data_IF_823208462610
#
_entry.id   IF_823208462610
#
_cell.length_a   1.000
_cell.length_b   1.000
_cell.length_c   1.000
_cell.angle_alpha   90.00
_cell.angle_beta   90.00
_cell.angle_gamma   90.00
#
_symmetry.space_group_name_H-M   'P 1'
#
loop_
_entity.id
_entity.type
_entity.pdbx_description
1 polymer ?
#
# COMPACT_ATOMS: atom_id res chain seq x y z
N UNK A 1 22.40 -7.00 60.38
CA UNK A 1 21.72 -5.30 59.87
C UNK A 1 22.59 -5.75 57.78
N UNK A 2 21.57 -6.09 57.03
CA UNK A 2 22.13 -5.74 56.09
C UNK A 2 21.30 -4.83 55.18
N UNK A 3 22.72 -3.83 54.59
CA UNK A 3 21.88 -2.68 53.63
C UNK A 3 21.62 -3.45 52.36
N UNK A 4 20.53 -3.35 51.53
CA UNK A 4 20.43 -3.85 50.25
C UNK A 4 20.62 -1.93 49.10
N UNK A 5 21.43 -2.19 48.67
CA UNK A 5 21.27 -0.93 47.79
C UNK A 5 20.73 -1.10 46.59
N UNK A 6 19.32 -0.30 46.57
CA UNK A 6 18.64 -0.61 44.80
C UNK A 6 19.72 0.45 44.04
N UNK A 7 20.02 -0.01 42.97
CA UNK A 7 20.50 0.89 41.59
C UNK A 7 19.34 1.07 41.25
N UNK A 8 18.98 2.33 41.00
CA UNK A 8 18.28 3.03 39.94
C UNK A 8 19.17 2.78 38.71
N UNK A 9 18.69 2.30 37.68
CA UNK A 9 19.03 2.30 36.45
C UNK A 9 17.97 3.44 35.63
N UNK A 10 18.77 4.73 35.81
CA UNK A 10 17.95 6.03 35.06
C UNK A 10 18.55 5.62 33.22
N UNK A 11 17.59 5.10 32.91
CA UNK A 11 17.42 4.94 31.38
C UNK A 11 17.37 6.26 30.61
N UNK A 12 18.37 7.96 30.30
CA UNK A 12 17.98 8.59 29.91
C UNK A 12 17.86 8.77 28.21
N UNK A 13 16.74 8.38 27.94
CA UNK A 13 15.89 9.16 26.58
C UNK A 13 16.67 10.16 26.33
N UNK A 14 18.16 10.22 25.41
CA UNK A 14 18.21 11.22 25.02
C UNK A 14 17.45 11.67 23.08
N UNK A 15 16.49 12.74 23.28
CA UNK A 15 15.85 13.20 22.84
C UNK A 15 17.21 13.90 21.95
N UNK A 16 17.56 13.84 20.80
CA UNK A 16 18.33 14.57 19.85
C UNK A 16 17.84 15.23 18.98
N UNK A 17 17.12 16.84 19.58
CA UNK A 17 16.77 17.76 18.58
C UNK A 17 18.06 18.05 17.58
N UNK A 18 16.91 17.55 16.43
CA UNK A 18 17.52 18.02 14.95
C UNK A 18 17.44 20.12 15.20
N UNK A 19 19.00 20.18 14.52
CA UNK A 19 18.97 21.61 14.65
C UNK A 19 18.57 22.42 12.99
N UNK A 20 17.53 23.17 13.16
CA UNK A 20 16.87 23.78 12.70
C UNK A 20 17.35 24.78 11.85
N UNK A 21 17.65 24.73 10.41
CA UNK A 21 18.38 25.79 10.14
C UNK A 21 16.86 26.36 9.17
N UNK A 22 17.41 27.91 9.26
CA UNK A 22 16.22 28.77 9.17
C UNK A 22 14.98 28.35 7.85
N UNK A 23 15.40 27.36 6.99
CA UNK A 23 14.42 27.05 5.58
C UNK A 23 13.74 25.63 5.75
N UNK A 24 12.58 25.28 6.54
CA UNK A 24 11.97 24.01 6.97
C UNK A 24 12.81 22.96 6.30
N UNK A 25 14.12 22.65 6.43
CA UNK A 25 14.43 21.84 5.48
C UNK A 25 14.69 20.68 7.10
N UNK A 26 14.59 19.17 6.88
CA UNK A 26 14.77 18.39 7.58
C UNK A 26 15.60 17.03 7.46
N UNK A 27 16.60 16.85 7.99
CA UNK A 27 17.21 15.90 7.31
C UNK A 27 17.39 14.65 8.84
N UNK A 28 16.90 13.34 8.95
CA UNK A 28 17.86 12.03 9.62
C UNK A 28 18.29 10.67 8.73
N UNK A 29 19.40 10.70 9.42
CA UNK A 29 19.75 9.12 9.38
C UNK A 29 20.07 8.58 10.21
N UNK A 30 19.35 7.54 10.46
CA UNK A 30 19.32 6.96 11.54
C UNK A 30 19.44 5.88 11.65
N UNK A 31 19.53 4.74 12.58
CA UNK A 31 19.38 3.15 12.71
C UNK A 31 18.73 2.84 13.96
N UNK A 32 17.42 1.94 14.38
CA UNK A 32 16.89 2.20 15.28
C UNK A 32 16.22 0.43 15.35
N UNK A 33 16.34 0.00 16.71
CA UNK A 33 16.31 -1.41 17.27
C UNK A 33 14.98 -1.85 16.65
N UNK A 34 14.89 -2.73 15.94
CA UNK A 34 13.65 -3.36 15.34
C UNK A 34 13.73 -5.00 15.21
N UNK A 35 11.87 -5.42 15.68
CA UNK A 35 11.94 -6.62 15.25
C UNK A 35 11.93 -7.32 14.12
N UNK A 36 12.30 -8.11 13.61
CA UNK A 36 12.14 -9.03 12.14
C UNK A 36 10.91 -9.07 11.90
N UNK A 37 10.04 -9.79 12.61
CA UNK A 37 8.73 -9.13 12.65
C UNK A 37 7.73 -8.00 13.60
N UNK A 38 8.19 -6.96 12.91
CA UNK A 38 7.94 -5.60 13.98
C UNK A 38 6.69 -5.11 13.02
N UNK A 39 5.73 -4.52 13.36
CA UNK A 39 5.26 -3.21 12.11
C UNK A 39 6.17 -1.26 11.98
N UNK A 40 6.22 -1.12 11.33
CA UNK A 40 6.71 -0.09 10.79
C UNK A 40 5.00 0.44 10.54
N UNK A 41 4.82 1.23 11.40
CA UNK A 41 4.12 2.63 11.05
C UNK A 41 4.70 4.11 10.69
N UNK A 42 3.75 4.47 9.38
CA UNK A 42 4.67 5.47 8.70
C UNK A 42 3.15 6.47 8.59
N UNK A 43 2.99 7.49 9.00
CA UNK A 43 2.19 8.60 8.75
C UNK A 43 3.19 9.58 8.15
N UNK A 44 2.49 10.40 6.66
CA UNK A 44 3.40 11.53 6.26
C UNK A 44 2.43 11.68 4.89
N UNK A 45 2.80 13.24 4.41
CA UNK A 45 1.92 13.73 3.72
C UNK A 45 2.62 13.56 2.28
N UNK A 46 2.89 14.46 1.15
CA UNK A 46 3.78 14.50 0.12
C UNK A 46 5.01 13.96 -0.31
N UNK A 47 5.15 12.87 0.27
CA UNK A 47 6.67 12.39 0.27
C UNK A 47 6.34 11.29 -0.66
N UNK A 48 8.16 11.12 -1.28
CA UNK A 48 8.44 9.92 -2.08
C UNK A 48 9.07 9.31 -1.50
N UNK A 49 8.63 7.83 -0.69
CA UNK A 49 8.84 6.82 -0.16
C UNK A 49 9.14 5.55 -0.46
N UNK A 50 10.64 5.13 -0.20
CA UNK A 50 11.18 3.70 -0.46
C UNK A 50 11.51 2.88 0.49
N UNK A 51 10.70 2.06 0.52
CA UNK A 51 10.84 1.01 1.84
C UNK A 51 11.20 -0.27 1.27
N UNK A 52 12.55 -0.77 1.53
CA UNK A 52 13.02 -2.24 1.00
C UNK A 52 13.99 -3.37 2.17
N UNK A 53 13.02 -4.70 2.12
CA UNK A 53 13.43 -5.49 2.80
C UNK A 53 14.39 -6.13 2.58
N UNK A 54 15.29 -6.76 3.69
CA UNK A 54 16.50 -7.23 3.47
C UNK A 54 16.52 -8.14 4.96
N UNK A 55 17.72 -8.99 4.49
CA UNK A 55 18.75 -10.04 5.29
C UNK A 55 19.04 -9.16 6.78
N UNK A 56 18.42 -8.23 7.69
CA UNK A 56 18.71 -7.01 8.51
C UNK A 56 18.11 -7.46 9.78
N UNK A 57 18.63 -7.04 10.81
CA UNK A 57 18.17 -7.54 12.29
C UNK A 57 18.23 -5.90 12.75
N UNK A 58 17.80 -4.63 12.59
CA UNK A 58 17.30 -2.95 12.48
C UNK A 58 16.63 -2.89 11.38
N UNK A 59 16.19 -1.35 11.94
CA UNK A 59 15.45 -0.68 11.15
C UNK A 59 16.76 0.46 10.14
N UNK A 60 16.66 1.26 9.37
CA UNK A 60 17.66 2.14 8.97
C UNK A 60 16.47 2.86 8.26
N UNK A 61 16.45 4.39 8.90
CA UNK A 61 15.50 5.33 8.19
C UNK A 61 16.35 6.41 7.66
N UNK A 62 15.90 7.23 6.76
CA UNK A 62 16.56 8.42 6.18
C UNK A 62 15.69 8.99 5.83
N UNK A 63 15.54 10.42 6.19
CA UNK A 63 14.52 11.14 6.03
C UNK A 63 15.22 12.70 5.57
N UNK A 64 15.41 12.97 4.10
CA UNK A 64 15.42 14.25 3.68
C UNK A 64 14.38 15.49 2.95
N UNK A 65 14.30 16.11 3.44
CA UNK A 65 13.44 17.19 3.14
C UNK A 65 13.85 18.76 2.86
N UNK A 66 13.93 18.60 1.42
CA UNK A 66 14.36 20.52 1.27
C UNK A 66 13.57 21.64 0.61
N UNK A 67 13.15 22.69 1.05
CA UNK A 67 12.59 23.55 0.68
C UNK A 67 13.26 25.03 0.24
N UNK A 68 12.91 24.99 -0.96
CA UNK A 68 13.09 26.30 -1.44
C UNK A 68 12.52 27.00 -2.09
N UNK A 69 12.18 28.43 -1.23
CA UNK A 69 11.28 29.64 -1.61
C UNK A 69 11.83 30.74 -2.08
N UNK A 70 11.44 31.28 -3.05
CA UNK A 70 11.96 32.35 -3.82
C UNK A 70 11.06 33.79 -4.18
N UNK A 71 10.11 34.53 -3.15
CA UNK A 71 9.33 35.46 -3.72
C UNK A 71 8.87 35.94 -1.90
N UNK A 72 8.30 36.76 -1.83
CA UNK A 72 7.55 37.36 -0.65
C UNK A 72 6.48 36.16 0.21
N UNK A 73 6.88 35.93 1.06
CA UNK A 73 5.53 35.17 2.01
C UNK A 73 5.19 36.23 2.92
N UNK A 74 3.80 36.00 3.20
CA UNK A 74 3.05 36.49 4.19
C UNK A 74 2.84 35.76 5.04
N UNK A 75 2.91 35.92 6.31
CA UNK A 75 2.20 34.87 7.22
C UNK A 75 2.52 33.96 8.24
N UNK A 76 2.30 32.86 9.09
CA UNK A 76 3.26 32.55 9.80
C UNK A 76 4.60 31.25 8.89
N UNK A 77 5.24 30.53 9.61
CA UNK A 77 6.07 30.03 9.26
C UNK A 77 5.40 28.16 9.28
N UNK A 78 5.42 27.56 8.40
CA UNK A 78 4.76 25.83 8.94
C UNK A 78 6.16 25.46 9.71
N UNK A 79 5.67 24.79 10.65
CA UNK A 79 6.56 23.61 11.61
C UNK A 79 6.57 22.26 10.95
N UNK A 80 7.70 21.70 10.03
CA UNK A 80 8.15 20.38 10.20
C UNK A 80 8.56 19.83 10.91
N UNK A 81 8.00 18.61 11.08
CA UNK A 81 9.08 17.68 12.11
C UNK A 81 8.47 16.45 12.40
N UNK A 82 9.41 15.17 11.80
CA UNK A 82 9.46 13.70 11.77
C UNK A 82 9.73 13.50 13.47
N UNK A 83 8.62 12.62 13.95
CA UNK A 83 8.70 12.00 14.99
C UNK A 83 8.91 10.31 14.56
N UNK A 84 10.03 10.03 15.31
CA UNK A 84 10.37 8.55 15.46
C UNK A 84 10.29 8.17 16.56
N UNK A 85 9.40 6.78 16.59
CA UNK A 85 9.40 6.11 18.21
C UNK A 85 9.83 4.78 18.05
N UNK A 86 10.70 4.06 19.11
CA UNK A 86 10.62 2.87 19.14
C UNK A 86 9.76 2.33 20.15
N UNK A 87 8.76 1.57 19.60
CA UNK A 87 8.54 0.64 21.12
C UNK A 87 7.94 -0.52 20.73
N UNK A 88 8.98 -1.31 21.84
CA UNK A 88 8.59 -3.26 21.21
C UNK A 88 9.13 -3.13 20.16
N UNK A 89 10.16 -3.30 19.85
CA UNK A 89 10.58 -3.49 18.12
C UNK A 89 9.81 -3.23 16.98
N UNK A 90 8.64 -2.69 17.19
CA UNK A 90 7.69 -1.62 16.62
C UNK A 90 8.34 -0.52 16.02
N UNK A 91 8.11 0.81 14.86
CA UNK A 91 8.91 1.76 14.74
C UNK A 91 7.62 2.66 14.17
N UNK A 92 7.12 3.66 15.36
CA UNK A 92 6.46 4.48 14.26
C UNK A 92 6.92 5.92 13.69
N UNK A 93 6.70 6.56 12.77
CA UNK A 93 7.47 7.41 12.40
C UNK A 93 6.01 8.20 11.80
N UNK A 94 5.94 9.32 12.35
CA UNK A 94 4.96 10.35 12.32
C UNK A 94 5.60 11.54 11.93
N UNK A 95 4.51 12.23 10.93
CA UNK A 95 4.73 13.84 10.52
C UNK A 95 4.37 14.63 11.39
N UNK A 96 4.81 15.63 11.77
CA UNK A 96 4.10 16.53 12.75
C UNK A 96 3.90 17.91 11.93
N UNK A 97 2.99 18.45 11.31
CA UNK A 97 2.88 19.66 10.06
C UNK A 97 1.83 20.44 10.59
N UNK A 98 2.18 21.59 11.09
CA UNK A 98 1.45 22.65 11.77
C UNK A 98 1.30 23.61 10.64
N UNK A 99 -0.07 23.62 10.58
CA UNK A 99 -0.15 24.84 9.03
C UNK A 99 -0.68 25.93 9.67
N UNK A 100 0.03 26.62 9.39
CA UNK A 100 -0.44 28.56 9.61
C UNK A 100 -0.51 29.08 8.04
N UNK A 101 -1.70 29.69 8.35
CA UNK A 101 -1.95 30.46 6.88
C UNK A 101 -1.75 31.06 6.31
N UNK A 102 -0.58 30.44 5.57
CA UNK A 102 0.75 31.23 4.65
C UNK A 102 0.53 31.84 2.91
N UNK A 103 0.79 32.76 2.55
CA UNK A 103 0.49 33.14 0.99
C UNK A 103 1.61 33.04 0.55
N UNK A 104 2.60 32.95 -0.37
CA UNK A 104 3.68 33.11 -1.20
C UNK A 104 3.15 33.88 -2.74
N UNK A 105 3.67 34.95 -2.62
CA UNK A 105 4.17 35.19 -3.91
C UNK A 105 5.20 35.20 -4.49
N UNK A 106 5.38 34.30 -5.66
CA UNK A 106 7.03 33.64 -5.95
C UNK A 106 6.54 32.11 -6.31
N UNK A 107 7.82 31.48 -5.89
CA UNK A 107 8.23 29.90 -6.43
C UNK A 107 8.52 29.27 -5.05
N UNK A 108 7.53 28.02 -5.10
CA UNK A 108 8.06 27.35 -4.03
C UNK A 108 8.36 25.95 -4.51
N UNK A 109 9.30 24.88 -3.80
CA UNK A 109 9.81 23.72 -4.36
C UNK A 109 10.12 23.03 -3.14
N UNK A 110 9.05 21.90 -3.41
CA UNK A 110 9.55 20.98 -1.98
C UNK A 110 10.45 19.63 -2.66
N UNK A 111 11.38 19.16 -2.27
CA UNK A 111 11.69 17.76 -2.46
C UNK A 111 11.78 17.11 -1.00
N UNK A 112 10.87 16.33 -0.49
CA UNK A 112 10.58 15.32 0.66
C UNK A 112 11.01 13.85 0.11
N UNK A 113 11.74 13.13 0.37
CA UNK A 113 11.83 11.91 0.06
C UNK A 113 12.07 10.93 1.37
N UNK A 114 11.83 9.98 2.20
CA UNK A 114 11.63 8.76 3.10
C UNK A 114 12.50 7.61 2.39
N UNK A 115 13.39 7.32 2.92
CA UNK A 115 13.88 5.87 2.82
C UNK A 115 14.01 5.02 3.81
N UNK A 116 13.42 3.63 3.86
CA UNK A 116 13.50 2.83 4.90
C UNK A 116 14.10 1.72 4.60
N UNK A 117 14.62 0.60 5.38
CA UNK A 117 15.30 -0.17 5.33
C UNK A 117 15.28 -0.64 6.36
N UNK A 118 14.43 -2.22 6.38
CA UNK A 118 13.57 -3.17 7.11
C UNK A 118 13.91 -4.57 7.09
N UNK A 119 13.81 -5.60 8.26
CA UNK A 119 13.94 -7.05 7.96
C UNK A 119 12.75 -7.01 7.05
N UNK A 120 12.79 -8.11 6.24
CA UNK A 120 12.24 -8.71 4.95
C UNK A 120 10.33 -9.22 5.60
N UNK A 121 10.84 -9.77 6.60
CA UNK A 121 9.53 -10.31 7.83
C UNK A 121 8.78 -9.38 8.53
N UNK A 122 9.12 -7.77 8.23
CA UNK A 122 8.41 -6.09 9.08
C UNK A 122 6.68 -6.43 7.99
N UNK A 123 6.01 -5.84 9.12
CA UNK A 123 4.81 -5.42 8.52
C UNK A 123 4.82 -4.02 8.66
N UNK A 124 3.77 -3.56 7.28
CA UNK A 124 3.81 -2.04 7.13
C UNK A 124 2.40 -1.54 7.50
N UNK A 125 2.07 -0.33 8.01
CA UNK A 125 0.82 0.25 8.43
C UNK A 125 1.13 1.58 7.86
N UNK A 126 0.59 2.02 6.70
CA UNK A 126 0.90 3.70 6.27
C UNK A 126 -0.24 3.99 6.00
N UNK A 127 -0.16 5.64 6.08
CA UNK A 127 -0.77 6.71 5.60
C UNK A 127 -0.77 7.58 5.06
N UNK A 128 -0.74 8.31 3.92
CA UNK A 128 -0.64 9.26 3.49
C UNK A 128 -1.44 10.12 2.88
N UNK A 129 -1.20 11.16 2.86
CA UNK A 129 -1.84 11.95 1.56
C UNK A 129 -1.83 11.88 0.04
N UNK A 130 -0.75 12.88 -0.57
CA UNK A 130 -0.23 12.68 -1.45
C UNK A 130 1.49 12.13 -1.99
N UNK A 131 1.49 11.47 -3.31
CA UNK A 131 2.92 10.77 -3.11
C UNK A 131 3.01 9.68 -3.96
N UNK A 132 4.63 9.27 -3.69
CA UNK A 132 4.54 7.75 -4.33
C UNK A 132 5.32 6.88 -3.47
N UNK A 133 4.72 5.35 -3.54
CA UNK A 133 5.30 4.51 -2.81
C UNK A 133 6.04 3.23 -3.86
N UNK A 134 7.43 3.14 -3.11
CA UNK A 134 7.93 2.36 -3.97
C UNK A 134 8.26 0.98 -2.72
N UNK A 135 7.68 0.02 -2.52
CA UNK A 135 7.99 -0.98 -1.52
C UNK A 135 8.36 -2.41 -2.02
N UNK A 136 9.45 -3.11 -1.41
CA UNK A 136 10.14 -3.93 -2.14
C UNK A 136 10.51 -5.11 -0.99
N UNK A 137 10.44 -6.54 -1.25
CA UNK A 137 11.08 -7.74 -0.77
C UNK A 137 10.80 -7.52 1.08
N UNK A 138 8.80 -7.51 1.01
CA UNK A 138 7.96 -7.62 2.22
C UNK A 138 7.54 -8.49 2.68
N UNK A 139 7.55 -9.10 3.55
CA UNK A 139 7.06 -10.55 3.72
C UNK A 139 5.93 -10.43 4.76
N UNK A 140 6.08 -9.37 5.46
CA UNK A 140 4.68 -8.97 6.24
C UNK A 140 3.88 -8.63 5.71
N UNK A 141 2.69 -8.44 6.21
CA UNK A 141 1.20 -8.24 6.10
C UNK A 141 1.38 -6.23 5.73
N UNK A 142 0.96 -5.90 4.66
CA UNK A 142 0.95 -4.13 3.99
C UNK A 142 -0.41 -3.89 3.99
N UNK A 143 -0.70 -3.09 4.70
CA UNK A 143 -1.86 -2.19 5.00
C UNK A 143 -1.73 -0.45 4.97
N UNK A 144 -1.99 0.02 3.67
CA UNK A 144 -1.64 1.53 2.60
C UNK A 144 -3.29 1.77 2.84
N UNK A 145 -3.36 3.27 3.53
CA UNK A 145 -4.49 4.21 3.24
C UNK A 145 -3.93 5.55 2.86
N UNK A 146 -4.40 5.83 1.48
CA UNK A 146 -3.28 6.84 0.68
C UNK A 146 -4.78 7.60 0.02
N UNK A 147 -4.37 8.73 0.08
CA UNK A 147 -5.77 9.93 -0.51
C UNK A 147 -4.78 9.55 -2.55
N UNK A 148 -4.01 10.53 -2.81
CA UNK A 148 -3.78 10.82 -4.16
C UNK A 148 -2.53 10.30 -4.53
N UNK A 149 -2.47 8.98 -4.51
CA UNK A 149 -0.98 8.15 -4.26
C UNK A 149 -0.13 7.10 -5.48
N UNK A 150 0.65 7.32 -6.13
CA UNK A 150 1.29 6.04 -7.16
C UNK A 150 1.56 4.69 -6.05
N UNK A 151 1.30 3.79 -6.18
CA UNK A 151 1.64 2.25 -5.02
C UNK A 151 2.76 1.36 -5.95
N UNK A 152 3.72 1.41 -5.87
CA UNK A 152 4.34 0.45 -6.67
C UNK A 152 4.98 -0.92 -5.56
N UNK A 153 4.19 -2.10 -5.74
CA UNK A 153 5.20 -3.52 -5.12
C UNK A 153 5.72 -4.26 -5.91
N UNK A 154 7.03 -4.72 -5.29
CA UNK A 154 7.69 -5.73 -6.31
C UNK A 154 8.45 -7.03 -5.05
N UNK A 155 8.24 -8.37 -5.49
CA UNK A 155 8.46 -9.25 -4.57
C UNK A 155 8.25 -9.52 -3.47
N UNK A 156 7.10 -8.81 -2.65
CA UNK A 156 6.34 -8.92 -1.61
C UNK A 156 5.27 -10.15 -1.81
N UNK A 157 5.39 -10.59 -0.35
CA UNK A 157 4.90 -12.14 -0.22
C UNK A 157 4.16 -12.14 1.49
N UNK A 158 3.27 -11.55 1.86
CA UNK A 158 2.47 -11.19 3.07
C UNK A 158 1.80 -12.46 2.56
N UNK A 159 0.88 -12.12 4.36
CA UNK A 159 -0.23 -13.50 4.31
C UNK A 159 -1.54 -11.72 4.31
N UNK A 160 -1.42 -10.81 4.47
CA UNK A 160 -2.87 -9.93 3.91
C UNK A 160 -1.97 -8.49 3.18
N UNK A 161 -2.48 -8.34 2.16
CA UNK A 161 -2.27 -6.80 1.54
C UNK A 161 -4.01 -6.18 1.69
N UNK A 162 -3.67 -4.99 1.97
CA UNK A 162 -5.17 -4.14 2.13
C UNK A 162 -4.65 -2.65 1.79
N UNK A 163 -5.38 -2.10 0.61
CA UNK A 163 -5.16 -0.62 0.00
C UNK A 163 -6.10 0.10 0.34
N UNK A 164 -6.13 1.08 0.27
CA UNK A 164 -7.58 1.83 0.23
C UNK A 164 -6.67 2.87 -0.19
N UNK A 165 -7.29 3.77 -1.22
CA UNK A 165 -6.92 4.71 -2.28
C UNK A 165 -8.15 5.24 -2.96
N UNK A 166 -8.04 6.65 -2.65
CA UNK A 166 -8.77 7.48 -4.00
C UNK A 166 -8.76 7.81 -4.86
N UNK A 167 -7.55 8.32 -5.02
CA UNK A 167 -6.84 8.79 -7.04
C UNK A 167 -5.75 8.11 -6.80
N UNK A 168 -5.04 7.54 -7.71
CA UNK A 168 -3.27 7.23 -8.55
C UNK A 168 -3.93 5.57 -8.91
N UNK A 169 -2.77 4.92 -8.73
CA UNK A 169 -2.14 3.52 -9.48
C UNK A 169 -1.91 2.49 -8.26
N UNK A 170 -2.22 1.30 -8.69
CA UNK A 170 -1.11 0.24 -7.85
C UNK A 170 -0.72 -0.66 -8.40
N UNK A 171 0.61 -0.77 -8.85
CA UNK A 171 1.64 -1.82 -9.72
C UNK A 171 2.09 -2.72 -8.45
N UNK A 172 1.66 -4.15 -8.67
CA UNK A 172 1.95 -5.32 -8.00
C UNK A 172 2.90 -6.48 -8.49
N UNK A 173 3.89 -6.70 -8.46
CA UNK A 173 4.33 -7.77 -9.25
C UNK A 173 4.84 -8.75 -7.77
N UNK A 174 4.44 -10.06 -8.05
CA UNK A 174 4.46 -10.83 -7.30
C UNK A 174 3.28 -10.23 -5.86
N UNK A 175 2.41 -11.79 -5.31
CA UNK A 175 1.75 -11.29 -4.45
C UNK A 175 1.15 -12.91 -3.55
N UNK A 176 0.82 -12.77 -2.61
CA UNK A 176 0.62 -13.83 -1.70
C UNK A 176 -0.89 -13.52 -0.51
N UNK A 177 -1.61 -14.48 -0.11
CA UNK A 177 -2.35 -14.13 0.74
C UNK A 177 -3.74 -13.58 0.77
N UNK A 178 -3.90 -13.12 0.96
CA UNK A 178 -5.19 -12.38 1.26
C UNK A 178 -5.02 -10.82 0.56
N UNK A 179 -5.84 -10.09 -0.32
CA UNK A 179 -5.65 -9.33 -0.57
C UNK A 179 -7.16 -8.42 -1.23
N UNK A 180 -7.08 -6.63 -0.16
CA UNK A 180 -7.82 -6.44 0.12
C UNK A 180 -7.71 -5.02 -0.86
N UNK A 181 -8.80 -4.63 -1.93
CA UNK A 181 -9.14 -3.18 -2.23
C UNK A 181 -9.90 -2.76 -2.40
N UNK A 182 -10.17 -1.25 -1.93
CA UNK A 182 -11.04 -0.25 -1.82
C UNK A 182 -10.79 1.19 -2.42
N UNK A 183 -11.22 1.08 -3.68
CA UNK A 183 -10.50 2.57 -4.48
C UNK A 183 -11.71 3.14 -5.32
N UNK A 184 -11.72 4.57 -5.32
CA UNK A 184 -12.54 5.34 -6.10
C UNK A 184 -12.06 5.34 -7.57
N UNK A 185 -11.23 6.52 -8.03
CA UNK A 185 -10.41 6.11 -9.63
C UNK A 185 -8.72 6.14 -9.70
N UNK A 186 -8.92 4.41 -9.31
CA UNK A 186 -7.30 3.91 -9.12
C UNK A 186 -7.86 2.77 -10.25
N UNK A 187 -6.20 3.19 -11.30
CA UNK A 187 -5.64 2.15 -12.08
C UNK A 187 -5.14 0.89 -11.10
N UNK A 188 -5.43 -0.36 -11.26
CA UNK A 188 -5.18 -1.95 -10.60
C UNK A 188 -4.47 -2.86 -11.17
N UNK A 189 -2.90 -3.04 -11.18
CA UNK A 189 -2.29 -4.00 -11.89
C UNK A 189 -1.65 -4.27 -11.00
N UNK A 190 -1.84 -5.99 -11.06
CA UNK A 190 -1.70 -6.91 -10.09
C UNK A 190 -0.98 -8.33 -11.51
N UNK A 191 0.19 -8.37 -11.58
CA UNK A 191 0.97 -9.69 -12.30
C UNK A 191 1.51 -10.59 -11.27
N UNK A 192 1.56 -11.77 -12.22
CA UNK A 192 1.99 -13.25 -10.87
C UNK A 192 2.04 -13.14 -9.55
N UNK A 193 0.39 -12.92 -9.37
CA UNK A 193 -0.02 -13.41 -7.75
C UNK A 193 -0.37 -14.60 -7.70
N UNK A 194 -0.88 -14.95 -6.15
CA UNK A 194 -0.79 -16.44 -5.65
C UNK A 194 -1.96 -16.06 -5.07
N UNK A 195 -2.98 -15.49 -4.70
CA UNK A 195 -3.79 -15.00 -3.53
C UNK A 195 -4.99 -16.44 -3.25
N UNK A 196 -4.92 -16.42 -2.08
CA UNK A 196 -6.07 -17.56 -1.47
C UNK A 196 -7.40 -16.83 -1.24
N UNK A 197 -7.64 -15.48 -1.46
CA UNK A 197 -8.74 -14.78 -1.60
C UNK A 197 -8.47 -13.30 -2.04
N UNK A 198 -9.92 -12.83 -3.05
CA UNK A 198 -9.54 -11.73 -3.64
C UNK A 198 -10.55 -10.83 -2.92
N UNK A 199 -10.56 -9.63 -2.11
CA UNK A 199 -11.79 -8.30 -2.30
C UNK A 199 -11.89 -7.09 -2.90
N UNK A 200 -12.41 -6.99 -4.00
CA UNK A 200 -11.79 -5.86 -4.39
C UNK A 200 -13.06 -4.90 -5.02
N UNK A 201 -13.19 -3.76 -4.67
CA UNK A 201 -14.46 -2.94 -4.58
C UNK A 201 -14.08 -1.64 -5.12
N UNK A 202 -14.15 -1.19 -6.70
CA UNK A 202 -13.32 -0.14 -7.24
C UNK A 202 -14.80 0.38 -7.92
N UNK A 203 -14.64 1.92 -7.61
CA UNK A 203 -15.37 2.47 -8.39
C UNK A 203 -14.99 3.11 -10.26
N UNK A 204 -14.47 3.90 -10.52
CA UNK A 204 -13.96 4.07 -11.73
C UNK A 204 -12.30 3.62 -11.64
N UNK A 205 -12.33 2.97 -12.96
CA UNK A 205 -10.75 2.46 -13.26
C UNK A 205 -10.69 1.01 -13.82
N UNK A 206 -9.28 0.71 -14.25
CA UNK A 206 -9.05 -0.41 -14.90
C UNK A 206 -8.77 -1.56 -13.71
N UNK A 207 -9.24 -2.49 -13.24
CA UNK A 207 -8.66 -3.77 -12.56
C UNK A 207 -8.10 -5.03 -13.37
N UNK A 208 -6.82 -5.28 -13.87
CA UNK A 208 -6.20 -6.13 -14.24
C UNK A 208 -5.28 -7.00 -13.35
N UNK A 209 -5.94 -8.10 -13.07
CA UNK A 209 -4.98 -9.08 -12.37
C UNK A 209 -4.82 -10.88 -12.66
N UNK A 210 -3.30 -11.14 -12.79
CA UNK A 210 -3.09 -12.12 -13.24
C UNK A 210 -2.90 -12.89 -11.95
N UNK A 211 -3.51 -13.86 -11.68
CA UNK A 211 -2.75 -14.83 -10.22
C UNK A 211 -3.45 -16.27 -10.54
N UNK A 212 -3.03 -16.95 -9.68
CA UNK A 212 -3.71 -18.38 -9.64
C UNK A 212 -4.69 -18.16 -8.40
N UNK A 213 -5.69 -18.96 -8.88
CA UNK A 213 -7.08 -19.46 -7.84
C UNK A 213 -6.50 -20.52 -7.16
N UNK A 214 -6.62 -20.28 -6.17
CA UNK A 214 -6.37 -21.13 -4.56
C UNK A 214 -7.71 -22.15 -4.64
N UNK A 215 -7.70 -23.19 -4.54
CA UNK A 215 -8.78 -24.32 -4.27
C UNK A 215 -9.27 -24.10 -2.79
N UNK A 216 -10.90 -23.66 -2.92
CA UNK A 216 -11.97 -23.59 -2.06
C UNK A 216 -11.45 -21.93 -1.88
N UNK A 217 -10.67 -21.02 -2.68
CA UNK A 217 -10.43 -19.70 -2.60
C UNK A 217 -11.57 -18.71 -2.55
N UNK A 218 -12.05 -17.82 -2.09
CA UNK A 218 -13.20 -16.70 -2.67
C UNK A 218 -12.30 -15.36 -3.27
N UNK A 219 -13.29 -15.28 -4.50
CA UNK A 219 -12.75 -14.00 -5.50
C UNK A 219 -13.71 -13.10 -5.30
N UNK A 220 -14.10 -11.88 -4.49
CA UNK A 220 -15.25 -10.87 -5.03
C UNK A 220 -14.72 -9.93 -5.78
N UNK A 221 -14.70 -9.32 -6.41
CA UNK A 221 -14.72 -8.17 -7.28
C UNK A 221 -15.65 -7.34 -7.85
N UNK A 222 -16.14 -6.15 -7.53
CA UNK A 222 -16.95 -4.90 -7.76
C UNK A 222 -16.43 -4.07 -8.48
N UNK A 223 -16.57 -3.51 -9.58
CA UNK A 223 -16.30 -2.22 -10.41
C UNK A 223 -17.74 -2.18 -10.85
N UNK A 224 -17.89 -0.57 -10.90
CA UNK A 224 -19.28 0.33 -11.63
C UNK A 224 -18.62 0.61 -12.90
N UNK A 225 -18.13 1.16 -13.37
CA UNK A 225 -17.04 1.64 -14.83
C UNK A 225 -15.59 1.01 -14.91
N UNK A 226 -15.33 1.09 -16.25
CA UNK A 226 -13.85 0.61 -16.31
C UNK A 226 -13.81 -0.83 -17.03
N UNK A 227 -13.07 -1.64 -16.63
CA UNK A 227 -12.25 -2.91 -17.16
C UNK A 227 -11.76 -3.73 -15.87
N UNK A 228 -12.63 -4.84 -15.80
CA UNK A 228 -12.24 -5.77 -14.99
C UNK A 228 -11.69 -6.99 -16.05
N UNK A 229 -10.29 -7.55 -15.64
CA UNK A 229 -9.60 -8.27 -16.89
C UNK A 229 -8.76 -9.17 -15.35
N UNK A 230 -9.60 -10.65 -15.46
CA UNK A 230 -8.66 -11.49 -14.82
C UNK A 230 -8.17 -12.58 -15.46
N UNK A 231 -6.74 -12.84 -15.36
CA UNK A 231 -6.14 -14.28 -15.88
C UNK A 231 -5.82 -15.00 -14.81
N UNK A 232 -6.35 -16.12 -14.92
CA UNK A 232 -6.25 -17.32 -14.61
C UNK A 232 -5.25 -18.37 -14.78
N UNK A 233 -4.23 -17.97 -14.24
CA UNK A 233 -2.63 -18.50 -14.67
C UNK A 233 -2.78 -20.61 -14.28
N UNK A 234 -3.32 -20.62 -12.85
CA UNK A 234 -3.58 -22.47 -12.48
C UNK A 234 -4.69 -22.15 -11.33
N UNK A 235 -5.09 -23.39 -11.76
CA UNK A 235 -6.56 -23.64 -10.98
C UNK A 235 -7.62 -23.41 -11.55
N UNK A 236 -9.02 -23.20 -10.90
CA UNK A 236 -9.65 -23.19 -11.16
C UNK A 236 -11.46 -23.19 -10.56
N UNK A 237 -12.32 -22.96 -10.92
CA UNK A 237 -13.61 -22.97 -10.22
C UNK A 237 -14.64 -22.55 -10.48
N UNK A 238 -15.92 -21.81 -9.64
CA UNK A 238 -17.42 -21.31 -10.43
C UNK A 238 -17.14 -19.95 -10.59
N UNK A 239 -17.46 -19.27 -11.49
CA UNK A 239 -17.67 -17.86 -11.91
C UNK A 239 -19.21 -17.52 -12.14
N UNK A 240 -19.64 -16.60 -11.30
CA UNK A 240 -20.70 -16.06 -11.03
C UNK A 240 -20.51 -14.48 -11.58
N UNK A 241 -20.93 -14.08 -12.60
CA UNK A 241 -20.74 -12.47 -13.10
C UNK A 241 -22.03 -12.08 -13.27
N UNK A 242 -22.40 -11.12 -12.64
CA UNK A 242 -23.85 -10.35 -12.67
C UNK A 242 -23.50 -9.07 -13.37
N UNK A 243 -23.64 -8.39 -14.42
CA UNK A 243 -23.58 -6.79 -15.20
C UNK A 243 -25.32 -6.32 -15.36
N UNK A 244 -24.77 -5.26 -15.83
CA UNK A 244 -25.83 -4.29 -16.85
C UNK A 244 -24.90 -3.66 -17.30
N UNK A 245 -25.67 -3.89 -18.39
CA UNK A 245 -25.15 -3.23 -20.10
C UNK A 245 -23.52 -3.88 -20.08
N UNK A 246 -22.73 -4.54 -19.21
CA UNK A 246 -21.36 -4.86 -19.23
C UNK A 246 -21.61 -6.10 -19.90
N UNK A 247 -19.71 -6.20 -20.93
CA UNK A 247 -20.10 -6.56 -22.02
C UNK A 247 -19.06 -8.06 -21.53
N UNK A 248 -19.15 -9.57 -20.88
CA UNK A 248 -18.56 -10.80 -20.69
C UNK A 248 -17.45 -11.27 -22.25
N UNK A 249 -16.08 -11.00 -22.11
CA UNK A 249 -15.37 -11.81 -22.74
C UNK A 249 -14.76 -13.19 -22.33
N UNK A 250 -14.48 -14.22 -22.67
CA UNK A 250 -13.40 -15.33 -22.08
C UNK A 250 -12.93 -15.34 -23.20
N UNK A 251 -11.94 -16.02 -23.16
CA UNK A 251 -10.81 -16.90 -23.30
C UNK A 251 -10.02 -18.23 -22.84
N UNK A 252 -9.96 -19.05 -23.87
CA UNK A 252 -9.42 -20.11 -22.44
C UNK A 252 -10.83 -21.15 -23.21
N UNK A 253 -10.32 -22.52 -21.57
CA UNK A 253 -11.31 -23.28 -21.36
C UNK A 253 -12.46 -22.84 -20.41
N UNK A 254 -13.20 -21.57 -20.20
CA UNK A 254 -13.87 -21.83 -19.75
C UNK A 254 -15.41 -22.35 -20.55
N UNK A 255 -16.23 -23.26 -19.55
CA UNK A 255 -17.38 -23.80 -19.97
C UNK A 255 -18.81 -22.81 -19.66
N UNK A 256 -19.52 -22.73 -20.32
CA UNK A 256 -20.91 -21.53 -20.10
C UNK A 256 -21.96 -22.34 -20.06
N UNK A 257 -22.45 -22.27 -18.60
CA UNK A 257 -23.63 -22.84 -17.76
C UNK A 257 -24.62 -22.08 -17.84
N UNK A 258 -24.89 -20.82 -17.99
CA UNK A 258 -25.72 -19.75 -18.06
C UNK A 258 -25.62 -18.27 -18.71
N UNK A 259 -26.18 -17.99 -19.47
CA UNK A 259 -25.85 -16.53 -19.89
C UNK A 259 -27.19 -15.81 -20.21
N UNK A 260 -27.46 -14.56 -19.90
CA UNK A 260 -28.45 -13.91 -20.18
C UNK A 260 -28.14 -12.46 -19.88
N UNK A 261 -28.97 -11.93 -19.88
CA UNK A 261 -28.86 -10.14 -20.05
C UNK A 261 -27.96 -9.91 -18.75
N UNK A 262 -28.59 -9.96 -17.76
CA UNK A 262 -27.58 -9.78 -16.27
C UNK A 262 -27.26 -10.63 -15.70
N UNK A 263 -26.40 -11.78 -16.34
CA UNK A 263 -26.12 -12.78 -15.44
C UNK A 263 -25.29 -13.86 -16.88
N UNK A 264 -23.69 -13.75 -16.40
CA UNK A 264 -23.42 -15.17 -17.06
C UNK A 264 -22.22 -15.72 -16.09
N UNK A 265 -22.60 -16.96 -16.26
CA UNK A 265 -22.23 -17.99 -15.30
C UNK A 265 -21.07 -18.96 -16.10
N UNK A 266 -20.19 -19.37 -15.22
CA UNK A 266 -19.25 -20.11 -16.11
C UNK A 266 -18.11 -21.43 -14.99
N UNK A 267 -17.57 -22.31 -15.67
CA UNK A 267 -16.74 -23.12 -14.55
C UNK A 267 -15.37 -23.40 -15.27
N UNK A 268 -14.56 -23.21 -14.42
CA UNK A 268 -13.32 -23.65 -14.70
C UNK A 268 -12.96 -25.05 -14.47
N UNK A 269 -12.55 -26.20 -15.28
CA UNK A 269 -12.52 -27.59 -14.55
C UNK A 269 -11.45 -28.05 -14.04
N UNK A 270 -10.74 -26.90 -13.29
CA UNK A 270 -9.47 -27.39 -12.20
C UNK A 270 -9.35 -27.38 -10.65
N UNK A 271 -10.65 -26.69 -9.83
CA UNK A 271 -10.64 -26.37 -9.04
C UNK A 271 -11.65 -25.85 -8.58
N UNK A 272 -12.12 -25.77 -7.22
CA UNK A 272 -13.47 -25.48 -6.36
C UNK A 272 -13.17 -23.81 -5.80
N UNK A 273 -12.50 -23.10 -6.62
CA UNK A 273 -12.38 -21.57 -6.28
C UNK A 273 -14.10 -20.88 -6.26
N UNK A 274 -14.73 -20.14 -5.89
CA UNK A 274 -15.81 -19.15 -5.94
C UNK A 274 -15.26 -17.69 -6.46
N UNK A 275 -15.55 -17.44 -7.80
CA UNK A 275 -15.30 -16.22 -8.15
C UNK A 275 -16.51 -15.35 -8.74
N UNK A 276 -16.97 -14.51 -7.61
CA UNK A 276 -18.09 -13.69 -7.97
C UNK A 276 -17.76 -12.34 -8.09
N UNK A 277 -18.14 -11.65 -9.65
CA UNK A 277 -17.66 -10.35 -10.19
C UNK A 277 -19.01 -9.54 -10.18
N UNK A 278 -19.17 -8.40 -10.00
CA UNK A 278 -20.29 -7.39 -10.19
C UNK A 278 -19.67 -6.48 -11.33
N UNK A 279 -20.11 -5.80 -12.34
CA UNK A 279 -19.58 -4.94 -13.20
C UNK A 279 -20.68 -4.34 -13.80
N UNK A 280 -21.31 -3.18 -13.37
CA UNK A 280 -22.26 -1.78 -14.26
C UNK A 280 -22.19 -1.98 -15.25
N UNK A 281 -21.26 -1.07 -15.81
CA UNK A 281 -20.91 -0.74 -17.03
C UNK A 281 -19.96 -0.81 -17.41
N UNK A 282 -19.00 -1.50 -16.47
CA UNK A 282 -17.34 -2.12 -16.84
C UNK A 282 -17.24 -3.41 -17.43
N UNK A 283 -16.78 -3.43 -18.64
CA UNK A 283 -15.99 -4.74 -19.37
C UNK A 283 -15.60 -5.94 -18.23
N UNK A 284 -16.19 -6.42 -18.83
CA UNK A 284 -15.39 -8.01 -18.06
C UNK A 284 -14.82 -8.91 -19.09
N UNK A 285 -13.43 -9.24 -18.93
CA UNK A 285 -12.09 -10.25 -19.33
C UNK A 285 -12.05 -11.02 -18.86
N UNK A 286 -12.13 -12.57 -19.00
CA UNK A 286 -11.86 -13.61 -18.56
C UNK A 286 -11.13 -14.43 -19.72
N UNK A 287 -8.94 -14.56 -18.73
CA UNK A 287 -8.77 -15.13 -19.73
C UNK A 287 -8.08 -16.45 -18.81
N UNK A 288 -7.96 -17.66 -19.65
CA UNK A 288 -7.24 -18.94 -19.09
C UNK A 288 -6.30 -18.97 -19.58
N UNK A 289 -4.91 -19.25 -19.21
CA UNK A 289 -4.25 -19.99 -20.02
C UNK A 289 -4.02 -21.23 -19.92
#
# INVERSE_FOLDING_TARGET
MKAILTLLLFTSSFALSAQNDKNSDFHLDKEYKFSNTGTLTLKCSDAKVFIDGSDRGNAKIKIDREVETKGIIFGGHDEFNMEVEEINGNLDILENKSYSSSGIVGYYHEKYTININLPEGASLVVKGDDGDYMINNIDGSISMDLDDADLELKACSGNEFKFTLDDGDIVMDEGKGALEIDADDADVKIANGSFTSIQADIDDGDLVIETSLADNGNYYINAQDGLIALTVTNGGGKFDIRHDDARVITEGKFQTIEESETRTRLTLSSGNAKVDIRADDARVRLVKY
#
